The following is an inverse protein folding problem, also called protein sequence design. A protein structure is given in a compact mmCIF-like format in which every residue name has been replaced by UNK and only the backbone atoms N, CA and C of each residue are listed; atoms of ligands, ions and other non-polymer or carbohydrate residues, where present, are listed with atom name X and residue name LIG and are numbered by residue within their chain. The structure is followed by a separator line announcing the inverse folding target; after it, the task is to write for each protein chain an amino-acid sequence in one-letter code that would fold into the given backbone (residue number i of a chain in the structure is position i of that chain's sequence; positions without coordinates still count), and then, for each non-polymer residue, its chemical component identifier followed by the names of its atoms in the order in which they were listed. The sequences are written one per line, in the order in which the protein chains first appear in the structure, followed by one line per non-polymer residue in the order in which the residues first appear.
data_IF_531902943998
#
_entry.id   IF_531902943998
#
_cell.length_a   1.000
_cell.length_b   1.000
_cell.length_c   1.000
_cell.angle_alpha   90.00
_cell.angle_beta   90.00
_cell.angle_gamma   90.00
#
_symmetry.space_group_name_H-M   'P 1'
#
loop_
_entity.id
_entity.type
_entity.pdbx_description
1 polymer ?
#
# COMPACT_ATOMS: atom_id res chain seq x y z
N UNK A 1 26.41 -10.65 34.53
CA UNK A 1 25.51 -10.87 33.60
C UNK A 1 25.00 -9.52 32.93
N UNK A 2 25.52 -8.99 32.24
CA UNK A 2 24.40 -7.78 31.68
C UNK A 2 22.79 -6.94 32.10
N UNK A 3 23.45 -6.46 33.09
CA UNK A 3 22.05 -5.54 33.41
C UNK A 3 21.50 -4.24 32.17
N UNK A 4 21.73 -4.83 31.22
CA UNK A 4 21.12 -3.51 30.09
C UNK A 4 19.63 -3.99 29.89
N UNK A 5 18.99 -4.87 30.64
CA UNK A 5 17.49 -4.98 30.38
C UNK A 5 16.93 -3.96 30.65
N UNK A 6 16.75 -3.38 32.08
CA UNK A 6 16.61 -2.20 32.46
C UNK A 6 16.44 -0.81 31.60
N UNK A 7 17.12 -0.23 30.69
CA UNK A 7 17.54 0.36 30.10
C UNK A 7 16.33 0.01 28.30
N UNK A 8 15.84 -1.23 28.33
CA UNK A 8 14.76 -0.69 26.77
C UNK A 8 13.32 -0.49 26.99
N UNK A 9 13.47 0.54 26.43
CA UNK A 9 12.18 1.29 26.83
C UNK A 9 10.70 0.53 26.27
N UNK A 10 10.40 -0.91 26.40
CA UNK A 10 9.48 -1.96 26.36
C UNK A 10 8.81 -2.09 27.48
N UNK A 11 9.85 -2.37 28.71
CA UNK A 11 9.38 -2.53 29.55
C UNK A 11 8.23 -1.94 31.00
N UNK A 12 8.11 -0.19 30.29
CA UNK A 12 7.14 0.61 31.08
C UNK A 12 5.86 0.89 30.05
N UNK A 13 5.38 0.25 29.57
CA UNK A 13 4.21 0.50 29.17
C UNK A 13 3.11 -0.32 29.72
N UNK A 14 2.14 0.36 30.02
CA UNK A 14 1.34 -0.56 30.51
C UNK A 14 0.76 -1.77 29.93
N UNK A 15 0.74 -3.08 30.50
CA UNK A 15 0.00 -3.96 29.58
C UNK A 15 -1.23 -4.06 29.58
N UNK A 16 -1.46 -3.65 27.90
CA UNK A 16 -2.40 -3.82 27.34
C UNK A 16 -2.40 -5.42 26.06
N UNK A 17 -3.78 -5.47 25.88
CA UNK A 17 -3.99 -6.91 25.89
C UNK A 17 -3.39 -6.76 24.84
N UNK A 18 -2.52 -7.82 24.62
CA UNK A 18 -1.74 -7.83 23.40
C UNK A 18 -2.10 -9.42 22.32
N UNK A 19 -3.27 -9.90 23.24
CA UNK A 19 -3.80 -11.09 22.34
C UNK A 19 -4.14 -11.46 21.23
N UNK A 20 -4.75 -9.58 20.49
CA UNK A 20 -4.91 -9.86 19.15
C UNK A 20 -4.02 -8.86 18.29
N UNK A 21 -3.07 -9.06 18.48
CA UNK A 21 -1.68 -8.51 17.64
C UNK A 21 -1.75 -9.32 16.87
N UNK A 22 -1.94 -9.39 15.58
CA UNK A 22 -1.57 -10.68 14.13
C UNK A 22 -1.05 -9.97 13.51
N UNK A 23 0.36 -10.54 12.96
CA UNK A 23 0.93 -10.28 11.48
C UNK A 23 -0.10 -10.01 10.61
N UNK A 24 -1.05 -10.84 10.60
CA UNK A 24 -2.20 -10.82 9.73
C UNK A 24 -3.20 -9.67 9.14
N UNK A 25 -3.46 -9.58 8.13
CA UNK A 25 -4.24 -8.12 7.76
C UNK A 25 -5.30 -8.63 7.03
N UNK A 26 -5.92 -9.90 6.82
CA UNK A 26 -6.86 -10.63 5.84
C UNK A 26 -7.84 -9.52 6.02
N UNK A 27 -8.59 -8.60 6.93
CA UNK A 27 -9.62 -7.92 7.18
C UNK A 27 -9.39 -6.58 6.32
N UNK A 28 -8.47 -6.23 6.81
CA UNK A 28 -7.93 -4.85 5.78
C UNK A 28 -7.61 -5.17 4.15
N UNK A 29 -6.78 -6.67 4.35
CA UNK A 29 -6.64 -6.28 2.56
C UNK A 29 -7.58 -6.80 2.15
N UNK A 30 -8.58 -7.52 2.56
CA UNK A 30 -9.91 -8.00 1.92
C UNK A 30 -11.24 -6.83 1.56
N UNK A 31 -11.05 -6.10 2.91
CA UNK A 31 -11.98 -5.41 2.18
C UNK A 31 -12.08 -3.93 1.46
N UNK A 32 -10.60 -3.22 1.90
CA UNK A 32 -10.39 -2.36 0.67
C UNK A 32 -9.75 -3.12 -0.81
N UNK A 33 -9.88 -4.10 -1.07
CA UNK A 33 -10.04 -5.08 -2.30
C UNK A 33 -11.70 -5.00 -2.46
N UNK A 34 -12.43 -5.15 -1.91
CA UNK A 34 -14.28 -5.10 -1.87
C UNK A 34 -14.13 -3.42 -2.52
N UNK A 35 -13.62 -2.69 -1.63
CA UNK A 35 -13.94 -0.88 -1.98
C UNK A 35 -13.40 -1.06 -3.20
N UNK A 36 -12.12 -1.44 -3.46
CA UNK A 36 -11.10 -0.87 -5.31
C UNK A 36 -12.47 -1.55 -6.02
N UNK A 37 -12.82 -2.44 -5.97
CA UNK A 37 -13.70 -3.30 -6.93
C UNK A 37 -15.11 -2.66 -7.19
N UNK A 38 -15.98 -2.20 -5.99
CA UNK A 38 -16.79 -1.33 -6.27
C UNK A 38 -16.56 0.05 -6.83
N UNK A 39 -15.42 0.72 -6.66
CA UNK A 39 -14.79 1.51 -7.11
C UNK A 39 -14.90 1.59 -8.45
N UNK A 40 -13.62 0.82 -9.32
CA UNK A 40 -13.84 0.51 -10.53
C UNK A 40 -14.84 0.32 -11.29
N UNK A 41 -16.23 -0.68 -10.38
CA UNK A 41 -17.02 -1.01 -11.55
C UNK A 41 -17.78 -0.13 -11.64
N UNK A 42 -17.77 1.27 -11.17
CA UNK A 42 -18.49 2.58 -11.30
C UNK A 42 -17.64 3.45 -12.44
N UNK A 43 -16.36 2.82 -12.86
CA UNK A 43 -15.66 3.88 -13.99
C UNK A 43 -16.33 3.81 -14.92
N UNK A 44 -16.19 4.82 -16.21
CA UNK A 44 -16.42 5.18 -17.34
C UNK A 44 -15.30 4.46 -17.84
N UNK A 45 -15.13 3.88 -19.77
CA UNK A 45 -13.87 3.34 -20.19
C UNK A 45 -12.84 4.56 -20.40
N UNK A 46 -13.15 5.88 -20.17
CA UNK A 46 -12.17 6.43 -20.19
C UNK A 46 -11.14 6.85 -18.87
N UNK A 47 -12.07 6.39 -17.90
CA UNK A 47 -11.12 6.85 -16.39
C UNK A 47 -10.42 5.28 -16.18
N UNK A 48 -11.18 4.20 -16.98
CA UNK A 48 -10.19 3.02 -16.86
C UNK A 48 -8.89 3.41 -17.76
N UNK A 49 -8.83 3.92 -18.88
CA UNK A 49 -7.93 4.51 -19.90
C UNK A 49 -6.69 5.66 -19.50
N UNK A 50 -7.57 6.20 -18.16
CA UNK A 50 -6.78 7.66 -17.73
C UNK A 50 -5.35 7.46 -17.11
N UNK A 51 -4.09 8.19 -16.71
CA UNK A 51 -3.02 7.89 -16.52
C UNK A 51 -3.48 7.72 -14.98
N UNK A 52 -2.16 7.11 -14.07
CA UNK A 52 -2.81 6.78 -12.31
C UNK A 52 -1.18 7.71 -12.14
N UNK A 53 -1.18 7.64 -10.70
CA UNK A 53 0.07 7.61 -10.25
C UNK A 53 1.55 7.09 -10.47
N UNK A 54 1.27 6.18 -10.92
CA UNK A 54 2.16 5.09 -11.15
C UNK A 54 2.40 5.63 -12.95
N UNK A 55 4.11 6.10 -12.90
CA UNK A 55 4.29 6.49 -13.84
C UNK A 55 4.55 5.51 -15.04
N UNK A 56 3.60 5.85 -16.71
CA UNK A 56 3.54 5.00 -17.40
C UNK A 56 2.42 4.26 -17.39
N UNK A 57 2.00 4.10 -16.24
CA UNK A 57 0.32 3.18 -16.20
C UNK A 57 -0.79 3.83 -16.18
N UNK A 58 -1.89 3.30 -16.47
CA UNK A 58 -3.44 3.77 -16.67
C UNK A 58 -3.73 3.11 -15.31
N UNK A 59 -4.73 3.27 -15.18
CA UNK A 59 -5.70 2.99 -14.01
C UNK A 59 -5.80 1.24 -14.25
N UNK A 60 -6.56 0.56 -15.56
CA UNK A 60 -6.40 -0.57 -15.61
C UNK A 60 -5.04 -1.27 -15.49
N UNK A 61 -3.74 -0.91 -15.47
CA UNK A 61 -2.62 -1.39 -15.66
C UNK A 61 -2.27 -1.75 -13.92
N UNK A 62 -2.57 -0.60 -13.18
CA UNK A 62 -2.65 -0.85 -11.82
C UNK A 62 -3.55 -2.12 -11.29
N UNK A 63 -5.09 -2.48 -11.67
CA UNK A 63 -5.80 -2.93 -11.28
C UNK A 63 -5.51 -4.51 -11.51
N UNK A 64 -5.04 -4.54 -13.15
CA UNK A 64 -4.09 -5.67 -13.36
C UNK A 64 -3.15 -6.06 -12.82
N UNK A 65 -1.88 -5.27 -12.11
CA UNK A 65 -0.86 -5.32 -10.96
C UNK A 65 -1.62 -5.89 -9.94
N UNK A 66 -2.60 -5.32 -8.95
CA UNK A 66 -3.11 -5.55 -8.02
C UNK A 66 -3.84 -7.47 -7.78
N UNK A 67 -4.22 -7.51 -9.51
CA UNK A 67 -5.07 -8.85 -9.76
C UNK A 67 -3.62 -10.07 -9.56
N UNK A 68 -2.71 -9.62 -10.14
CA UNK A 68 -1.47 -10.09 -10.43
C UNK A 68 -0.77 -10.70 -8.89
N UNK A 69 -0.50 -9.49 -8.59
CA UNK A 69 0.76 -8.85 -7.06
C UNK A 69 -0.27 -9.70 -6.01
N UNK A 70 -1.32 -9.36 -5.80
CA UNK A 70 -2.06 -9.72 -4.68
C UNK A 70 -2.78 -11.24 -4.54
N UNK A 71 -3.17 -11.47 -5.74
CA UNK A 71 -3.71 -12.76 -6.00
C UNK A 71 -2.87 -14.08 -6.48
N UNK A 72 -1.88 -13.73 -6.71
CA UNK A 72 -0.14 -14.97 -7.38
C UNK A 72 0.10 -15.24 -5.47
N UNK A 73 0.01 -16.86 -5.70
CA UNK A 73 1.22 -17.38 -4.42
C UNK A 73 2.13 -16.64 -4.41
N UNK A 74 3.23 -17.44 -3.81
CA UNK A 74 4.57 -17.26 -3.31
C UNK A 74 5.32 -17.92 -4.20
N UNK A 75 4.69 -19.42 -4.75
CA UNK A 75 5.51 -20.54 -5.59
C UNK A 75 5.26 -19.57 -7.49
N UNK A 76 3.49 -19.45 -7.38
CA UNK A 76 3.55 -18.79 -8.64
C UNK A 76 4.64 -17.24 -9.06
N UNK A 77 4.64 -16.51 -7.98
CA UNK A 77 5.74 -15.15 -8.21
C UNK A 77 6.73 -15.73 -7.87
N UNK A 78 7.58 -16.87 -6.88
CA UNK A 78 9.34 -17.64 -7.70
C UNK A 78 9.13 -17.72 -8.88
N UNK A 79 8.20 -19.03 -8.98
CA UNK A 79 8.15 -19.69 -10.60
C UNK A 79 8.58 -18.17 -11.70
N UNK A 80 7.73 -17.13 -12.09
CA UNK A 80 7.63 -16.26 -12.70
C UNK A 80 8.90 -15.23 -12.62
N UNK A 81 9.53 -15.25 -11.56
CA UNK A 81 10.62 -14.55 -11.02
C UNK A 81 11.76 -15.30 -11.78
N UNK A 82 11.71 -16.83 -11.60
CA UNK A 82 12.70 -17.42 -12.31
C UNK A 82 12.85 -17.89 -13.61
N UNK A 83 11.44 -18.12 -14.54
CA UNK A 83 11.06 -17.84 -15.89
C UNK A 83 11.78 -17.02 -16.46
N UNK A 84 11.49 -16.03 -16.12
CA UNK A 84 12.45 -14.29 -16.59
C UNK A 84 13.51 -14.16 -16.32
N UNK A 85 14.41 -14.98 -15.94
CA UNK A 85 15.61 -15.43 -15.41
C UNK A 85 16.21 -16.02 -16.08
N UNK A 86 15.81 -16.78 -16.81
CA UNK A 86 16.07 -17.51 -18.16
C UNK A 86 17.29 -16.48 -19.12
N UNK A 87 17.74 -15.91 -19.03
CA UNK A 87 18.83 -14.89 -19.84
C UNK A 87 19.76 -14.20 -19.19
N UNK A 88 20.46 -13.28 -19.86
CA UNK A 88 21.61 -12.28 -19.52
C UNK A 88 20.71 -10.93 -19.00
N UNK A 89 20.49 -11.08 -18.03
CA UNK A 89 20.31 -9.40 -17.31
C UNK A 89 18.61 -9.34 -17.79
N UNK A 90 17.23 -9.73 -16.84
CA UNK A 90 16.62 -9.59 -16.92
C UNK A 90 16.27 -8.42 -15.68
N UNK A 91 15.52 -7.23 -15.51
CA UNK A 91 15.41 -6.77 -14.26
C UNK A 91 14.05 -6.95 -13.43
N UNK A 92 14.25 -7.83 -12.24
CA UNK A 92 13.07 -8.23 -12.16
C UNK A 92 11.90 -7.68 -11.93
N UNK A 93 11.92 -5.84 -11.53
CA UNK A 93 11.05 -5.12 -11.85
C UNK A 93 10.43 -4.92 -12.97
N UNK A 94 10.82 -5.02 -14.26
CA UNK A 94 10.55 -4.85 -15.71
C UNK A 94 9.72 -6.22 -16.18
N UNK A 95 10.40 -7.32 -15.24
CA UNK A 95 9.31 -8.77 -15.28
C UNK A 95 7.72 -8.52 -14.57
N UNK A 96 8.20 -8.14 -13.11
CA UNK A 96 6.43 -7.74 -12.91
C UNK A 96 5.91 -6.53 -13.70
N UNK A 97 6.42 -5.84 -13.99
CA UNK A 97 5.68 -4.98 -15.30
C UNK A 97 4.62 -5.48 -16.68
N UNK A 98 5.43 -6.59 -16.45
CA UNK A 98 5.07 -7.48 -18.25
C UNK A 98 4.08 -8.21 -17.66
N UNK A 99 3.81 -8.55 -16.55
CA UNK A 99 2.92 -9.93 -15.73
C UNK A 99 2.06 -8.69 -15.17
N UNK A 100 1.90 -7.47 -15.04
CA UNK A 100 0.70 -6.76 -14.58
C UNK A 100 -0.08 -6.38 -15.59
N UNK A 101 0.52 -5.55 -16.88
CA UNK A 101 0.61 -5.23 -18.38
C UNK A 101 0.12 -6.74 -18.97
N UNK A 102 -0.10 -7.55 -18.58
CA UNK A 102 -0.71 -8.73 -19.18
C UNK A 102 -1.89 -9.08 -18.68
N UNK A 103 -2.24 -8.87 -17.39
CA UNK A 103 -3.05 -9.21 -16.41
C UNK A 103 -4.21 -8.24 -16.93
N UNK A 104 -3.38 -6.91 -17.15
CA UNK A 104 -4.03 -5.61 -17.32
C UNK A 104 -5.44 -5.72 -18.64
N UNK A 105 -4.51 -6.36 -19.66
CA UNK A 105 -4.97 -7.42 -21.17
C UNK A 105 -6.78 -7.79 -20.93
N UNK A 106 -6.95 -8.12 -19.52
CA UNK A 106 -8.64 -8.82 -19.29
C UNK A 106 -9.17 -7.37 -19.53
N UNK A 107 -10.50 -7.80 -19.71
CA UNK A 107 -11.90 -6.60 -19.92
C UNK A 107 -12.00 -6.32 -18.32
N UNK A 108 -12.74 -5.32 -18.36
CA UNK A 108 -13.24 -4.75 -16.66
C UNK A 108 -13.96 -4.95 -15.98
N UNK A 109 -14.96 -5.81 -16.42
CA UNK A 109 -15.73 -6.73 -16.10
C UNK A 109 -14.45 -7.94 -15.15
N UNK A 110 -13.75 -8.52 -15.90
CA UNK A 110 -12.77 -9.76 -15.32
C UNK A 110 -12.27 -8.96 -14.47
N UNK A 111 -11.69 -8.27 -14.84
CA UNK A 111 -10.30 -7.48 -13.50
C UNK A 111 -11.37 -7.57 -12.43
N UNK A 112 -12.48 -6.82 -12.30
CA UNK A 112 -13.38 -6.32 -11.03
C UNK A 112 -13.59 -7.29 -10.45
N UNK A 113 -13.66 -8.87 -11.44
CA UNK A 113 -14.56 -10.52 -11.27
C UNK A 113 -13.27 -10.75 -10.14
N UNK A 114 -12.24 -10.70 -10.55
CA UNK A 114 -10.56 -11.44 -10.20
C UNK A 114 -10.20 -10.49 -9.00
N UNK A 115 -10.41 -9.17 -8.77
CA UNK A 115 -10.57 -8.19 -7.50
C UNK A 115 -11.19 -8.84 -6.28
N UNK A 116 -12.51 -8.89 -6.68
CA UNK A 116 -13.99 -9.51 -5.89
C UNK A 116 -13.17 -11.30 -5.57
N UNK A 117 -12.69 -11.64 -6.14
CA UNK A 117 -12.45 -13.71 -5.96
C UNK A 117 -11.41 -13.37 -4.97
N UNK A 118 -10.22 -11.81 -5.09
CA UNK A 118 -9.12 -12.74 -4.04
C UNK A 118 -9.36 -11.61 -3.37
N UNK A 119 -10.30 -10.56 -3.05
CA UNK A 119 -11.20 -10.07 -1.76
C UNK A 119 -11.55 -10.87 -0.99
N UNK A 120 -12.10 -12.05 -1.20
CA UNK A 120 -13.16 -13.33 -0.46
C UNK A 120 -11.72 -14.19 -0.12
N UNK A 121 -11.18 -14.62 -0.82
CA UNK A 121 -9.39 -15.24 -0.63
C UNK A 121 -9.14 -14.87 1.11
N UNK A 122 -8.95 -13.77 0.98
CA UNK A 122 -8.00 -12.89 2.03
C UNK A 122 -9.06 -13.02 2.89
N UNK A 123 -10.47 -12.26 3.00
CA UNK A 123 -11.17 -12.40 4.13
C UNK A 123 -11.38 -13.83 4.76
N UNK A 124 -10.93 -14.63 4.10
CA UNK A 124 -11.10 -16.43 4.55
C UNK A 124 -10.02 -16.56 4.80
N UNK A 125 -8.84 -15.57 5.29
CA UNK A 125 -7.51 -16.16 5.64
C UNK A 125 -6.81 -16.66 4.60
N UNK A 126 -7.01 -16.57 2.85
CA UNK A 126 -5.95 -17.94 2.44
C UNK A 126 -5.10 -17.11 1.44
N UNK A 127 -4.05 -17.48 1.74
CA UNK A 127 -2.49 -17.30 0.64
C UNK A 127 -1.86 -15.72 1.48
N UNK A 128 -1.06 -14.81 0.73
CA UNK A 128 -0.41 -14.10 1.34
C UNK A 128 -0.94 -12.77 2.05
N UNK A 129 -1.04 -12.38 3.53
CA UNK A 129 -1.71 -11.38 4.23
C UNK A 129 -1.15 -10.46 5.39
N UNK A 130 0.30 -10.28 4.81
CA UNK A 130 1.03 -9.78 5.45
C UNK A 130 1.11 -8.31 5.20
N UNK A 131 1.98 -7.42 6.05
CA UNK A 131 2.16 -5.87 5.78
C UNK A 131 2.80 -5.68 4.45
N UNK A 132 3.49 -6.40 3.71
CA UNK A 132 3.49 -6.64 2.47
C UNK A 132 2.34 -6.38 1.46
N UNK A 133 1.44 -7.17 1.31
CA UNK A 133 -0.02 -7.31 0.62
C UNK A 133 -0.66 -5.94 0.95
N UNK A 134 -0.44 -5.53 2.33
CA UNK A 134 -1.57 -4.39 3.03
C UNK A 134 -0.83 -3.11 2.27
N UNK A 135 0.38 -3.14 2.32
CA UNK A 135 1.01 -1.87 1.45
C UNK A 135 0.61 -1.59 -0.13
N UNK A 136 0.86 -2.58 -1.20
CA UNK A 136 0.28 -3.07 -2.58
C UNK A 136 -1.26 -2.21 -2.32
N UNK A 137 -1.87 -2.96 -1.66
CA UNK A 137 -3.72 -2.87 -1.74
C UNK A 137 -3.71 -1.16 -1.35
N UNK A 138 -3.14 -0.67 -0.31
CA UNK A 138 -3.17 0.50 0.10
C UNK A 138 -2.82 1.50 -1.11
N UNK A 139 -1.34 1.65 -1.35
CA UNK A 139 -0.87 2.48 -2.05
C UNK A 139 -1.10 2.43 -3.63
N UNK A 140 -1.76 1.08 -4.22
CA UNK A 140 -1.91 1.48 -5.61
C UNK A 140 -3.53 1.16 -5.63
N UNK A 141 -4.38 1.32 -4.57
CA UNK A 141 -5.65 1.83 -4.46
C UNK A 141 -5.25 3.40 -4.61
N UNK A 142 -4.68 4.64 -3.92
CA UNK A 142 -4.14 5.49 -3.98
C UNK A 142 -4.07 6.22 -5.02
N UNK A 143 -3.45 5.53 -6.10
CA UNK A 143 -2.64 5.64 -7.11
C UNK A 143 -3.63 5.70 -8.19
N UNK A 144 -4.66 4.50 -8.18
CA UNK A 144 -5.81 4.77 -8.88
C UNK A 144 -6.40 5.91 -8.70
N UNK A 145 -6.88 6.10 -7.41
CA UNK A 145 -8.17 7.11 -6.94
C UNK A 145 -7.73 8.43 -6.80
N UNK A 146 -6.85 9.04 -6.63
CA UNK A 146 -6.00 10.34 -6.40
C UNK A 146 -6.12 11.28 -7.86
N UNK A 147 -5.64 10.26 -8.65
CA UNK A 147 -5.84 10.95 -9.94
C UNK A 147 -7.56 11.46 -10.35
N UNK A 148 -8.10 10.06 -10.00
CA UNK A 148 -9.44 10.59 -10.49
C UNK A 148 -10.14 11.30 -9.43
N UNK A 149 -9.86 11.77 -8.83
CA UNK A 149 -10.45 13.12 -7.40
C UNK A 149 -11.44 11.92 -6.64
N UNK A 150 -11.20 10.95 -7.15
CA UNK A 150 -12.57 9.74 -5.73
C UNK A 150 -12.00 9.57 -4.69
N UNK A 151 -12.51 9.73 -3.34
CA UNK A 151 -12.21 9.74 -1.90
C UNK A 151 -11.95 8.41 -1.95
N UNK A 152 -11.16 7.44 -1.22
CA UNK A 152 -11.41 5.92 -1.17
C UNK A 152 -10.42 6.32 0.34
N UNK A 153 -11.69 6.01 1.34
CA UNK A 153 -11.76 6.06 2.58
C UNK A 153 -10.89 4.84 3.30
N UNK A 154 -9.72 4.69 3.37
CA UNK A 154 -9.09 3.54 4.54
C UNK A 154 -9.02 4.04 6.17
N UNK A 155 -9.07 2.52 6.76
CA UNK A 155 -8.80 3.44 8.18
C UNK A 155 -7.64 3.60 8.63
N UNK A 156 -7.99 4.80 9.67
CA UNK A 156 -6.22 5.38 10.23
C UNK A 156 -5.18 3.85 10.62
N UNK A 157 -6.10 3.27 11.15
CA UNK A 157 -5.18 2.16 11.96
C UNK A 157 -3.93 1.57 10.53
N UNK A 158 -4.48 1.37 9.52
CA UNK A 158 -3.85 0.59 8.22
C UNK A 158 -2.88 1.48 7.29
N UNK A 159 -3.66 2.77 7.11
CA UNK A 159 -2.54 4.40 6.79
C UNK A 159 -1.32 4.09 7.50
N UNK A 160 -1.55 3.79 8.84
CA UNK A 160 -0.41 4.24 9.92
C UNK A 160 0.48 3.24 9.98
N UNK A 161 0.11 2.16 10.06
CA UNK A 161 0.57 0.64 9.56
C UNK A 161 1.59 0.50 8.28
N UNK A 162 1.42 0.89 7.15
CA UNK A 162 1.62 1.27 5.25
C UNK A 162 3.04 2.30 6.14
N UNK A 163 2.22 3.44 6.56
CA UNK A 163 3.44 4.17 6.53
C UNK A 163 4.61 4.21 7.58
N UNK A 164 4.05 3.74 8.64
CA UNK A 164 5.24 2.78 9.38
C UNK A 164 6.01 2.09 9.03
N UNK A 165 5.42 0.94 8.60
CA UNK A 165 6.63 -0.26 7.52
C UNK A 165 7.01 0.95 6.23
N UNK A 166 6.80 1.89 5.76
CA UNK A 166 7.14 2.09 4.73
C UNK A 166 8.79 2.58 4.99
N UNK A 167 8.97 3.01 6.40
CA UNK A 167 10.37 4.15 7.19
C UNK A 167 11.19 3.00 7.40
N UNK A 168 10.87 1.83 7.48
CA UNK A 168 12.59 0.77 7.57
C UNK A 168 13.10 0.98 6.15
N UNK A 169 12.66 0.83 4.72
CA UNK A 169 12.66 1.40 3.91
C UNK A 169 12.69 2.57 3.20
N UNK A 170 12.51 3.58 4.10
CA UNK A 170 13.02 4.85 3.23
C UNK A 170 14.26 5.52 2.40
N UNK A 171 14.36 6.07 1.18
CA UNK A 171 15.59 6.44 0.59
C UNK A 171 15.87 7.69 1.81
N UNK A 172 17.20 7.96 0.99
CA UNK A 172 17.70 9.06 3.00
C UNK A 172 17.09 10.51 2.50
N UNK A 173 16.70 11.17 1.43
CA UNK A 173 15.60 12.73 1.62
C UNK A 173 14.23 12.32 2.03
N UNK A 174 13.87 11.23 2.18
CA UNK A 174 13.13 11.02 3.72
C UNK A 174 12.98 10.88 4.58
N UNK A 175 13.84 10.11 4.87
CA UNK A 175 14.36 9.96 6.22
C UNK A 175 14.56 11.18 6.92
N UNK A 176 15.70 12.31 5.82
CA UNK A 176 16.00 13.03 6.74
C UNK A 176 14.58 14.15 6.84
N UNK A 177 13.52 13.99 5.82
CA UNK A 177 12.47 15.00 6.59
C UNK A 177 11.77 14.29 7.72
N UNK A 178 11.42 13.15 8.60
CA UNK A 178 11.29 12.54 9.00
C UNK A 178 11.82 12.51 10.60
N UNK A 179 13.36 13.15 10.27
CA UNK A 179 14.36 13.61 11.30
C UNK A 179 14.29 14.58 11.70
N UNK A 180 13.42 15.71 10.78
CA UNK A 180 13.36 16.81 11.39
C UNK A 180 12.02 17.91 11.65
N UNK A 181 11.09 16.93 11.21
CA UNK A 181 9.75 17.26 10.54
C UNK A 181 8.46 16.01 11.31
N UNK A 182 7.48 16.50 12.36
CA UNK A 182 6.48 15.50 12.53
C UNK A 182 5.63 15.12 11.60
N UNK A 183 5.41 14.35 10.72
CA UNK A 183 3.71 14.25 9.75
C UNK A 183 2.97 13.64 10.45
N UNK A 184 1.65 14.64 10.64
CA UNK A 184 0.27 14.53 11.53
C UNK A 184 -0.30 14.11 10.64
N UNK A 185 -1.26 12.65 10.43
CA UNK A 185 -2.25 12.63 9.86
C UNK A 185 -3.86 13.09 10.18
N UNK A 186 -4.28 14.06 9.80
CA UNK A 186 -5.41 14.72 9.95
C UNK A 186 -6.85 13.94 10.13
N UNK A 187 -6.85 13.36 9.55
CA UNK A 187 -8.15 12.68 9.21
C UNK A 187 -7.91 11.59 9.94
N UNK A 188 -6.45 10.84 10.47
CA UNK A 188 -6.34 9.53 11.33
C UNK A 188 -5.25 9.56 12.40
N UNK A 189 -5.94 8.90 13.72
CA UNK A 189 -5.09 9.21 14.86
C UNK A 189 -3.53 8.66 14.94
N UNK A 190 -2.72 9.14 13.84
CA UNK A 190 -1.36 9.06 14.00
C UNK A 190 -0.67 10.21 13.39
N UNK A 191 0.92 9.95 13.86
CA UNK A 191 2.04 10.73 13.11
C UNK A 191 3.74 9.95 13.33
N UNK A 192 4.05 10.47 12.52
CA UNK A 192 5.22 10.16 12.00
C UNK A 192 6.61 10.97 12.44
N UNK A 193 8.12 10.79 12.98
CA UNK A 193 9.11 11.44 12.74
C UNK A 193 9.00 12.45 14.03
N UNK A 194 9.80 13.04 13.96
CA UNK A 194 10.04 14.11 15.04
C UNK A 194 10.15 15.70 14.85
N UNK A 195 10.40 16.58 15.50
CA UNK A 195 10.83 18.07 14.99
C UNK A 195 8.73 18.37 15.10
N UNK A 196 8.86 19.79 14.60
CA UNK A 196 7.80 20.67 14.10
C UNK A 196 7.14 19.90 13.03
N UNK A 197 5.34 20.19 13.43
CA UNK A 197 4.97 19.28 12.81
C UNK A 197 4.30 19.66 11.39
N UNK A 198 3.88 18.94 10.62
CA UNK A 198 3.55 18.86 9.89
C UNK A 198 2.16 18.18 9.12
N UNK A 199 0.85 19.11 8.87
CA UNK A 199 -0.14 18.06 9.10
C UNK A 199 -0.95 18.07 7.45
N UNK A 200 -1.44 16.98 7.05
CA UNK A 200 -1.95 16.28 6.27
C UNK A 200 -2.74 15.16 6.07
N UNK A 201 -3.31 14.97 5.34
CA UNK A 201 -4.21 13.49 5.18
C UNK A 201 -3.02 12.25 5.25
N UNK A 202 -4.03 11.80 6.09
CA UNK A 202 -3.09 10.05 5.71
C UNK A 202 -2.43 9.50 4.32
N UNK A 203 -3.73 9.81 3.54
CA UNK A 203 -3.35 9.74 2.08
C UNK A 203 -2.31 10.47 1.28
N UNK A 204 -2.25 11.84 1.89
CA UNK A 204 -1.09 12.75 1.04
C UNK A 204 0.03 12.33 1.69
N UNK A 205 0.66 12.10 2.69
CA UNK A 205 1.35 11.06 3.86
C UNK A 205 1.80 10.37 3.14
N UNK A 206 1.13 9.21 3.01
CA UNK A 206 1.18 8.30 2.37
C UNK A 206 1.64 8.21 0.95
N UNK A 207 1.08 8.57 0.02
CA UNK A 207 1.83 9.47 -1.49
C UNK A 207 2.75 9.59 -1.13
N UNK A 208 3.43 11.14 -0.40
CA UNK A 208 4.65 11.84 -0.06
C UNK A 208 5.66 10.35 0.17
N UNK A 209 5.50 9.49 0.86
CA UNK A 209 6.39 8.44 1.34
C UNK A 209 6.91 7.36 0.11
N UNK A 210 6.23 7.18 -0.36
CA UNK A 210 6.27 6.50 -2.01
C UNK A 210 6.55 7.23 -2.92
N UNK A 211 6.38 8.34 -2.70
CA UNK A 211 7.40 8.79 -3.64
C UNK A 211 6.23 9.33 -5.12
N UNK A 212 4.61 9.50 -4.34
CA UNK A 212 3.77 10.03 -5.83
C UNK A 212 3.27 10.61 -5.70
N UNK A 213 4.15 11.77 -4.60
CA UNK A 213 3.10 13.29 -4.22
C UNK A 213 4.46 14.04 -3.12
N UNK A 214 4.23 15.18 -3.87
CA UNK A 214 5.17 16.55 -2.35
C UNK A 214 4.93 16.22 -1.23
N UNK A 215 5.82 16.72 -0.67
CA UNK A 215 5.47 16.70 1.42
C UNK A 215 3.80 17.34 1.34
N UNK A 216 3.54 16.98 2.01
CA UNK A 216 2.12 17.90 2.45
C UNK A 216 2.54 19.18 2.85
N UNK A 217 1.65 20.06 2.50
CA UNK A 217 2.29 21.42 2.53
C UNK A 217 0.88 21.87 4.20
N UNK A 218 2.33 22.38 5.55
CA UNK A 218 1.65 22.72 6.51
C UNK A 218 0.30 23.73 6.62
N UNK A 219 -0.98 23.32 6.40
CA UNK A 219 -1.87 23.53 6.64
C UNK A 219 -1.97 24.21 7.99
N UNK A 220 -1.38 25.51 7.93
CA UNK A 220 -1.91 26.65 9.05
C UNK A 220 -3.72 26.09 9.75
N UNK A 221 -3.82 25.46 11.06
CA UNK A 221 -4.67 25.48 11.40
C UNK A 221 -4.57 27.05 12.01
N UNK A 222 -5.78 27.66 11.24
CA UNK A 222 -6.33 28.91 11.67
C UNK A 222 -7.51 28.51 12.99
#
# INVERSE_FOLDING_TARGET
MAEFAKYLPLSQRPRVDETGVSSHWDAAIGGILVRLAGMLEGLTPEQWESPSLCEGWRVRDVAGHLVWRVGSSTGQMLKTGLREYVGTHVNPMRAMDVLSLRAAEASYATLVAQLRHIAALKLAGTGRLGLGELTEVVVHGFDMAQPLGIDLAIDGTVTGAVALGRTMILPLEKKEVLRRRTLVATDADWKLGRGPEIHGSAEAIVLFLFGRGPLPAASVVE
#
